data_IF_282044892003
#
_entry.id   IF_282044892003
#
_cell.length_a   1.000
_cell.length_b   1.000
_cell.length_c   1.000
_cell.angle_alpha   90.00
_cell.angle_beta   90.00
_cell.angle_gamma   90.00
#
_symmetry.space_group_name_H-M   'P 1'
#
loop_
_entity.id
_entity.type
_entity.pdbx_description
1 polymer ?
#
# COMPACT_ATOMS: atom_id res chain seq x y z
N UNK A 1 32.93 11.62 4.62
CA UNK A 1 31.88 11.17 5.27
C UNK A 1 31.27 10.12 4.38
N UNK A 2 31.60 8.40 4.88
CA UNK A 2 31.12 7.65 4.00
C UNK A 2 30.28 6.67 4.42
N UNK A 3 29.12 6.81 3.57
CA UNK A 3 27.87 5.75 4.12
C UNK A 3 27.58 5.30 2.87
N UNK A 4 28.20 4.29 3.50
CA UNK A 4 28.68 2.44 3.12
C UNK A 4 28.17 1.49 3.65
N UNK A 5 27.05 1.28 3.98
CA UNK A 5 26.20 0.35 4.12
C UNK A 5 26.60 -1.20 3.81
N UNK A 6 26.65 -2.18 4.76
CA UNK A 6 27.14 -3.59 3.63
C UNK A 6 26.03 -3.74 2.85
N UNK A 7 26.69 -4.50 2.01
CA UNK A 7 25.64 -5.12 1.24
C UNK A 7 25.35 -6.24 1.06
N UNK A 8 24.36 -6.44 0.51
CA UNK A 8 23.64 -8.03 0.50
C UNK A 8 24.57 -8.85 -0.10
N UNK A 9 24.63 -10.45 0.70
CA UNK A 9 26.04 -11.37 0.14
C UNK A 9 24.90 -11.87 -0.55
N UNK A 10 24.21 -11.92 -1.50
CA UNK A 10 23.77 -12.81 -2.77
C UNK A 10 24.23 -12.01 -3.97
N UNK A 11 25.12 -12.89 -5.09
CA UNK A 11 25.83 -13.04 -5.84
C UNK A 11 25.05 -11.90 -6.86
N UNK A 12 25.46 -10.77 -6.86
CA UNK A 12 25.00 -9.74 -7.81
C UNK A 12 23.81 -8.86 -7.47
N UNK A 13 23.40 -8.98 -6.15
CA UNK A 13 22.67 -7.93 -5.49
C UNK A 13 23.15 -7.02 -4.43
N UNK A 14 22.42 -5.58 -5.74
CA UNK A 14 23.15 -4.35 -4.98
C UNK A 14 22.15 -4.00 -4.10
N UNK A 15 21.71 -4.65 -3.34
CA UNK A 15 20.41 -4.14 -2.36
C UNK A 15 21.54 -4.17 -0.82
N UNK A 16 20.76 -2.85 -0.16
CA UNK A 16 21.47 -2.82 1.21
C UNK A 16 21.12 -4.13 2.24
N UNK A 17 22.09 -4.66 2.66
CA UNK A 17 21.97 -5.71 3.58
C UNK A 17 21.23 -4.85 4.83
N UNK A 18 20.26 -5.72 5.40
CA UNK A 18 19.11 -5.47 6.86
C UNK A 18 19.14 -6.12 8.10
N UNK A 19 19.78 -7.66 7.53
CA UNK A 19 20.25 -8.39 8.82
C UNK A 19 20.82 -9.70 8.05
N UNK A 20 21.50 -10.08 8.93
CA UNK A 20 22.79 -11.51 8.59
C UNK A 20 23.24 -11.65 7.40
N UNK A 21 23.28 -10.01 6.86
CA UNK A 21 23.94 -10.10 5.44
C UNK A 21 23.29 -9.85 4.66
N UNK A 22 22.06 -9.93 4.46
CA UNK A 22 20.97 -10.53 3.48
C UNK A 22 19.90 -9.44 3.10
N UNK A 23 19.40 -8.59 2.20
CA UNK A 23 18.37 -7.28 1.53
C UNK A 23 17.16 -8.00 1.98
N UNK A 24 15.76 -7.16 2.19
CA UNK A 24 14.51 -7.73 2.51
C UNK A 24 13.97 -9.05 1.41
N UNK A 25 14.46 -9.01 0.32
CA UNK A 25 14.47 -9.69 -0.93
C UNK A 25 14.90 -10.64 -0.94
N UNK A 26 16.70 -11.12 0.05
CA UNK A 26 17.30 -12.33 0.34
C UNK A 26 17.46 -12.70 1.73
N UNK A 27 15.99 -12.70 2.31
CA UNK A 27 15.94 -12.82 3.84
C UNK A 27 16.29 -12.14 4.90
N UNK A 28 16.57 -11.23 4.58
CA UNK A 28 16.90 -9.87 5.73
C UNK A 28 15.89 -9.26 6.39
N UNK A 29 14.83 -10.24 6.29
CA UNK A 29 13.89 -10.43 7.05
C UNK A 29 13.71 -10.86 8.43
N UNK A 30 13.23 -10.66 9.56
CA UNK A 30 12.73 -11.53 10.83
C UNK A 30 11.28 -12.20 10.88
N UNK A 31 10.90 -13.68 11.15
CA UNK A 31 9.27 -13.99 11.51
C UNK A 31 9.10 -13.13 12.40
N UNK A 32 7.74 -13.03 12.53
CA UNK A 32 6.95 -13.23 13.44
C UNK A 32 7.13 -13.97 14.87
N UNK A 33 8.09 -13.28 16.42
CA UNK A 33 7.56 -14.40 17.08
C UNK A 33 6.52 -14.80 18.16
N UNK A 34 5.18 -14.46 17.13
CA UNK A 34 4.22 -15.56 18.04
C UNK A 34 3.64 -16.65 16.90
N UNK A 35 3.92 -17.62 18.14
CA UNK A 35 3.91 -19.01 17.81
C UNK A 35 2.87 -19.40 16.61
N UNK A 36 3.40 -20.24 15.73
CA UNK A 36 2.67 -20.43 14.54
C UNK A 36 1.96 -19.70 13.48
N UNK A 37 3.24 -18.63 13.45
CA UNK A 37 3.33 -17.35 12.67
C UNK A 37 4.36 -17.28 11.93
N UNK A 38 3.82 -17.49 10.41
CA UNK A 38 4.99 -17.56 9.23
C UNK A 38 5.28 -16.13 8.77
N UNK A 39 4.47 -15.01 9.36
CA UNK A 39 4.31 -14.01 8.54
C UNK A 39 5.65 -13.26 8.91
N UNK A 40 6.33 -11.97 8.14
CA UNK A 40 7.85 -11.41 8.17
C UNK A 40 7.37 -10.43 9.16
N UNK A 41 7.82 -10.01 10.44
CA UNK A 41 7.86 -9.56 11.22
C UNK A 41 7.80 -7.77 10.48
N UNK A 42 7.07 -6.53 11.31
CA UNK A 42 7.50 -5.24 10.56
C UNK A 42 8.10 -4.54 11.93
N UNK A 43 7.79 -4.52 12.95
CA UNK A 43 8.57 -3.98 13.86
C UNK A 43 8.63 -5.22 15.36
N UNK A 44 9.30 -4.63 16.12
CA UNK A 44 9.04 -5.24 17.89
C UNK A 44 9.49 -6.90 17.17
N UNK A 45 9.68 -7.33 16.18
CA UNK A 45 9.97 -9.06 16.12
C UNK A 45 8.21 -9.94 16.00
N UNK A 46 6.68 -8.43 15.73
CA UNK A 46 5.76 -9.11 15.42
C UNK A 46 5.39 -8.49 13.75
N UNK A 47 4.62 -9.47 13.74
CA UNK A 47 3.84 -9.25 12.10
C UNK A 47 2.67 -8.08 12.40
N UNK A 48 1.82 -7.28 10.89
CA UNK A 48 1.22 -6.50 10.89
C UNK A 48 0.03 -6.80 11.72
N UNK A 49 -0.05 -8.16 11.72
CA UNK A 49 -1.34 -8.86 11.95
C UNK A 49 -1.43 -9.34 13.63
N UNK A 50 -0.10 -9.11 14.18
CA UNK A 50 -0.15 -9.03 15.50
C UNK A 50 0.53 -7.85 16.06
N UNK A 51 0.48 -6.57 15.59
CA UNK A 51 0.33 -5.54 16.06
C UNK A 51 1.77 -4.93 15.85
N UNK A 52 3.03 -5.02 14.71
CA UNK A 52 3.88 -4.87 14.06
C UNK A 52 3.89 -3.40 13.87
N UNK A 53 2.72 -3.30 13.42
CA UNK A 53 2.58 -1.49 12.64
C UNK A 53 2.16 -0.13 14.24
N UNK A 54 2.58 0.38 13.49
CA UNK A 54 2.17 1.60 14.36
C UNK A 54 0.79 1.98 14.80
N UNK A 55 0.08 2.30 15.75
CA UNK A 55 -1.20 2.99 16.41
C UNK A 55 -1.87 3.27 15.36
N UNK A 56 -3.00 4.01 15.46
CA UNK A 56 -3.72 4.76 14.91
C UNK A 56 -3.55 6.05 15.50
N UNK A 57 -3.32 7.08 15.37
CA UNK A 57 -3.50 8.21 16.22
C UNK A 57 -5.02 8.58 16.92
N UNK A 58 -5.77 8.41 16.22
CA UNK A 58 -7.07 8.60 16.17
C UNK A 58 -7.68 8.44 17.87
N UNK A 59 -8.39 9.29 18.89
CA UNK A 59 -8.48 8.85 20.20
C UNK A 59 -9.19 7.50 19.99
N UNK A 60 -8.43 6.46 21.29
CA UNK A 60 -9.54 5.33 21.49
C UNK A 60 -8.81 4.08 20.50
N UNK A 61 -8.41 4.60 19.58
CA UNK A 61 -8.42 3.54 18.60
C UNK A 61 -7.44 2.45 18.71
N UNK A 62 -7.48 1.32 18.87
CA UNK A 62 -6.15 -0.22 18.51
C UNK A 62 -6.11 -0.46 17.46
N UNK A 63 -6.35 0.03 16.20
CA UNK A 63 -6.77 -0.70 14.78
C UNK A 63 -4.73 0.11 14.36
N UNK A 64 -4.52 -0.59 13.63
CA UNK A 64 -2.76 -0.36 12.89
C UNK A 64 -3.37 0.76 11.81
N UNK A 65 -2.64 1.86 11.70
CA UNK A 65 -2.13 3.14 11.33
C UNK A 65 -1.81 2.44 9.28
N UNK A 66 -2.38 3.21 8.69
CA UNK A 66 -2.35 2.31 7.33
C UNK A 66 -1.53 3.70 6.65
N UNK A 67 -1.99 4.77 6.74
CA UNK A 67 -1.00 5.91 6.39
C UNK A 67 -1.17 7.33 7.10
N UNK A 68 -0.79 8.16 7.21
CA UNK A 68 -0.84 9.25 7.78
C UNK A 68 -1.52 9.42 8.87
N UNK A 69 -0.28 8.22 10.09
CA UNK A 69 -0.94 7.64 11.19
C UNK A 69 -2.14 7.54 11.68
N UNK A 70 -3.20 7.04 10.57
CA UNK A 70 -4.52 6.64 11.32
C UNK A 70 -4.88 5.31 10.15
N UNK A 71 -5.84 4.46 10.96
CA UNK A 71 -6.25 3.14 10.07
C UNK A 71 -7.31 3.22 8.99
N UNK A 72 -7.41 2.80 8.16
CA UNK A 72 -8.46 2.82 7.06
C UNK A 72 -9.86 3.05 7.64
N UNK A 73 -10.36 3.07 8.43
CA UNK A 73 -11.48 4.21 9.07
C UNK A 73 -11.28 5.18 9.13
N UNK A 74 -10.26 5.87 10.01
CA UNK A 74 -9.89 7.11 10.47
C UNK A 74 -9.02 7.82 9.58
N UNK A 75 -8.43 7.33 7.47
CA UNK A 75 -8.08 8.82 7.13
C UNK A 75 -6.77 8.05 6.90
N UNK A 76 -6.58 6.57 6.99
CA UNK A 76 -5.61 6.05 6.28
C UNK A 76 -5.55 5.55 5.17
N UNK A 77 -6.92 6.05 4.54
CA UNK A 77 -6.71 5.21 3.20
C UNK A 77 -7.53 5.99 2.40
N UNK A 78 -7.59 6.13 0.74
CA UNK A 78 -8.47 6.98 -0.28
C UNK A 78 -10.15 6.32 -0.14
N UNK A 79 -11.06 7.07 -0.40
CA UNK A 79 -12.60 6.38 0.14
C UNK A 79 -12.37 6.14 -1.38
N UNK A 80 -13.88 5.48 -1.84
CA UNK A 80 -14.35 5.17 -3.08
C UNK A 80 -14.85 6.26 -3.83
N UNK A 81 -14.78 7.08 -4.39
CA UNK A 81 -15.53 8.13 -5.59
C UNK A 81 -16.60 8.22 -5.64
N UNK A 82 -17.45 7.10 -5.60
CA UNK A 82 -19.01 7.03 -5.13
C UNK A 82 -19.29 7.54 -3.66
N UNK A 83 -20.22 8.66 -3.61
CA UNK A 83 -20.17 9.41 -2.24
C UNK A 83 -21.21 8.28 -1.37
N UNK A 84 -21.90 7.84 -1.57
CA UNK A 84 -22.57 6.71 -0.27
C UNK A 84 -21.65 5.54 -0.37
N UNK A 85 -20.30 5.26 -0.97
CA UNK A 85 -19.34 4.55 -0.21
C UNK A 85 -18.38 4.14 0.32
N UNK A 86 -17.95 4.07 1.27
CA UNK A 86 -17.16 3.99 2.59
C UNK A 86 -15.85 3.50 2.43
N UNK A 87 -16.27 2.12 1.34
CA UNK A 87 -14.84 1.17 0.95
C UNK A 87 -13.88 1.81 0.62
N UNK A 88 -12.34 1.14 0.94
CA UNK A 88 -10.93 1.88 0.61
C UNK A 88 -11.17 1.75 -0.68
N UNK A 89 -10.38 2.70 -1.36
CA UNK A 89 -9.90 2.64 -2.80
C UNK A 89 -8.69 3.18 -3.39
N UNK A 90 -8.25 3.09 -4.07
CA UNK A 90 -6.86 3.62 -4.51
C UNK A 90 -6.60 4.37 -5.86
N UNK A 91 -5.41 4.75 -6.19
CA UNK A 91 -5.40 5.27 -8.03
C UNK A 91 -5.15 4.48 -9.05
N UNK A 92 -4.77 3.29 -8.48
CA UNK A 92 -4.51 1.66 -9.45
C UNK A 92 -6.46 1.59 -9.97
N UNK A 93 -7.74 1.75 -8.99
CA UNK A 93 -8.93 1.71 -9.47
C UNK A 93 -9.42 2.62 -9.79
N UNK A 94 -8.98 3.88 -9.81
CA UNK A 94 -9.39 5.29 -10.86
C UNK A 94 -9.87 5.92 -8.99
N UNK A 95 -9.76 5.54 -8.37
CA UNK A 95 -10.37 5.94 -6.69
C UNK A 95 -11.62 5.21 -6.66
N UNK A 96 -11.68 4.28 -7.53
CA UNK A 96 -13.15 3.49 -7.24
C UNK A 96 -12.42 2.61 -6.12
N UNK A 97 -13.64 1.49 -5.51
CA UNK A 97 -13.60 0.74 -4.73
C UNK A 97 -13.26 -0.62 -5.71
N UNK A 98 -12.60 -1.58 -4.97
CA UNK A 98 -12.49 -2.81 -6.02
C UNK A 98 -14.06 -3.47 -6.60
N UNK A 99 -15.31 -3.20 -6.30
CA UNK A 99 -16.38 -3.61 -6.22
C UNK A 99 -16.83 -2.55 -7.63
N UNK A 100 -16.51 -1.31 -6.94
CA UNK A 100 -17.59 -0.34 -8.08
C UNK A 100 -15.94 -0.06 -9.38
N UNK A 101 -15.05 -0.66 -9.56
CA UNK A 101 -13.97 -0.39 -10.47
C UNK A 101 -14.29 -1.26 -11.45
N UNK A 102 -14.65 -2.64 -10.44
CA UNK A 102 -15.18 -3.79 -11.96
C UNK A 102 -16.56 -3.26 -12.87
N UNK A 103 -17.40 -2.81 -12.09
CA UNK A 103 -18.53 -2.24 -13.15
C UNK A 103 -18.19 -0.73 -13.65
N UNK A 104 -16.90 0.03 -13.45
CA UNK A 104 -16.93 1.24 -14.23
C UNK A 104 -15.50 0.46 -15.14
N UNK A 105 -14.82 -0.32 -15.19
CA UNK A 105 -13.85 -0.92 -16.09
C UNK A 105 -14.80 -1.35 -16.90
N UNK A 106 -15.90 -2.00 -17.05
CA UNK A 106 -16.61 -1.98 -18.17
C UNK A 106 -16.87 -1.59 -18.87
N UNK A 107 -16.82 -0.33 -18.77
CA UNK A 107 -17.44 1.09 -19.81
C UNK A 107 -16.90 2.09 -20.08
N UNK A 108 -15.63 1.55 -20.44
CA UNK A 108 -14.20 2.20 -20.73
C UNK A 108 -13.81 1.47 -22.19
N UNK A 109 -14.43 0.57 -23.03
CA UNK A 109 -13.93 -0.30 -24.19
C UNK A 109 -14.68 0.74 -25.39
N UNK A 110 -15.29 1.73 -25.26
CA UNK A 110 -16.10 3.01 -25.78
C UNK A 110 -15.71 4.26 -25.79
N UNK A 111 -15.10 4.81 -25.66
CA UNK A 111 -14.26 6.18 -25.55
C UNK A 111 -13.30 6.68 -26.37
N UNK A 112 -13.17 6.48 -27.38
CA UNK A 112 -12.34 7.12 -28.55
C UNK A 112 -12.89 7.37 -29.55
N UNK A 113 -14.02 8.99 -29.36
CA UNK A 113 -14.29 9.62 -30.34
C UNK A 113 -14.26 10.87 -30.21
N UNK A 114 -12.76 11.27 -30.71
CA UNK A 114 -12.50 12.64 -30.87
C UNK A 114 -13.56 13.00 -32.18
N UNK A 115 -14.78 14.11 -32.21
CA UNK A 115 -15.09 14.78 -32.99
C UNK A 115 -15.50 16.35 -32.27
N UNK A 116 -14.66 17.45 -32.71
CA UNK A 116 -14.84 18.22 -34.18
C UNK A 116 -16.28 18.61 -33.73
N UNK A 117 -16.26 19.68 -32.93
CA UNK A 117 -16.97 20.87 -33.08
C UNK A 117 -16.49 22.07 -32.76
N UNK A 118 -15.03 22.69 -33.48
CA UNK A 118 -14.81 23.81 -33.50
C UNK A 118 -15.55 24.91 -34.63
N UNK A 119 -16.78 25.64 -34.29
CA UNK A 119 -16.80 26.27 -35.39
C UNK A 119 -17.60 27.49 -34.82
N UNK A 120 -17.32 28.86 -34.74
CA UNK A 120 -17.10 29.52 -35.98
C UNK A 120 -18.23 29.95 -36.90
N UNK A 121 -18.32 31.06 -36.77
CA UNK A 121 -19.44 31.99 -37.84
C UNK A 121 -20.53 31.68 -38.24
N UNK A 122 -21.77 32.44 -37.06
CA UNK A 122 -22.02 33.23 -38.56
C UNK A 122 -21.86 34.76 -37.36
#
# INVERSE_FOLDING_TARGET
MGWGGKRCNVDGCNCRAQNRGLCWKHGGYTICKVEGCAKRAKSRGICWSHGGGTRCKYDGCSKIAVSLGRCWAHGGCKRCSIETCRKPASERTNNFCTDHFAWYSQQDEGADERQFLAQSTQ
#
